data_IF_748263132612
#
_entry.id   IF_748263132612
#
_cell.length_a   1.000
_cell.length_b   1.000
_cell.length_c   1.000
_cell.angle_alpha   90.00
_cell.angle_beta   90.00
_cell.angle_gamma   90.00
#
_symmetry.space_group_name_H-M   'P 1'
#
loop_
_entity.id
_entity.type
_entity.pdbx_description
1 polymer ?
#
# COMPACT_ATOMS: atom_id res chain seq x y z
N UNK A 1 -15.44 64.64 -10.40
CA UNK A 1 -15.01 63.26 -11.22
C UNK A 1 -13.56 63.29 -10.77
N UNK A 2 -13.13 62.27 -9.75
CA UNK A 2 -11.77 61.91 -9.80
C UNK A 2 -11.69 60.45 -8.48
N UNK A 3 -11.45 59.04 -8.81
CA UNK A 3 -11.49 57.90 -8.20
C UNK A 3 -10.90 57.92 -6.87
N UNK A 4 -11.23 57.51 -6.01
CA UNK A 4 -10.66 57.01 -4.35
C UNK A 4 -9.46 56.06 -5.23
N UNK A 5 -8.34 55.74 -4.81
CA UNK A 5 -7.17 54.60 -4.78
C UNK A 5 -7.24 54.36 -3.61
N UNK A 6 -8.12 53.17 -3.25
CA UNK A 6 -8.81 52.16 -2.01
C UNK A 6 -6.85 51.39 -2.29
N UNK A 7 -6.45 51.85 -1.09
CA UNK A 7 -5.02 50.62 -0.44
C UNK A 7 -5.29 49.25 -0.76
N UNK A 8 -5.52 48.37 -1.56
CA UNK A 8 -5.59 46.83 -0.81
C UNK A 8 -3.68 46.16 -1.52
N UNK A 9 -3.64 46.39 -0.23
CA UNK A 9 -2.31 45.48 0.24
C UNK A 9 -2.37 44.14 0.62
N UNK A 10 -2.31 43.14 -0.56
CA UNK A 10 -3.20 42.24 -0.25
C UNK A 10 -1.38 41.38 -0.21
N UNK A 11 -1.19 41.12 1.45
CA UNK A 11 -0.09 40.57 1.69
C UNK A 11 -0.73 39.13 1.83
N UNK A 12 -0.25 38.52 1.02
CA UNK A 12 -0.36 36.85 0.39
C UNK A 12 1.05 35.82 1.80
N UNK A 13 0.34 35.86 2.82
CA UNK A 13 1.44 34.65 3.62
C UNK A 13 1.35 33.42 3.26
N UNK A 14 1.67 32.86 2.04
CA UNK A 14 1.66 31.40 1.90
C UNK A 14 3.09 31.00 2.62
N UNK A 15 3.25 30.98 3.62
CA UNK A 15 4.10 30.14 4.71
C UNK A 15 4.40 28.87 4.08
N UNK A 16 5.40 28.22 3.74
CA UNK A 16 5.28 26.89 3.08
C UNK A 16 4.37 25.80 3.65
N UNK A 17 3.88 25.00 2.89
CA UNK A 17 3.63 23.76 3.55
C UNK A 17 4.66 22.64 2.75
N UNK A 18 5.71 22.61 3.78
CA UNK A 18 6.92 21.45 3.72
C UNK A 18 6.58 20.35 3.89
N UNK A 19 6.78 19.40 3.38
CA UNK A 19 6.61 17.95 3.92
C UNK A 19 5.60 16.82 2.92
N UNK A 20 5.85 17.07 1.96
CA UNK A 20 4.93 16.05 1.37
C UNK A 20 5.61 14.91 1.16
N UNK A 21 5.12 14.15 2.57
CA UNK A 21 5.33 12.29 2.12
C UNK A 21 4.02 12.04 1.24
N UNK A 22 4.65 11.30 0.04
CA UNK A 22 3.29 10.96 -0.78
C UNK A 22 3.07 9.55 -0.60
N UNK A 23 2.30 9.73 0.20
CA UNK A 23 1.55 8.31 0.97
C UNK A 23 0.59 7.98 0.04
N UNK A 24 -0.01 6.53 -0.38
CA UNK A 24 -1.28 6.77 -1.59
C UNK A 24 -2.76 6.74 -1.07
N UNK A 25 -3.24 7.74 -1.62
CA UNK A 25 -4.63 7.73 -0.91
C UNK A 25 -5.56 6.67 -0.81
N UNK A 26 -5.81 6.10 0.19
CA UNK A 26 -6.16 5.12 0.25
C UNK A 26 -8.18 5.02 0.12
N UNK A 27 -8.65 4.42 -0.23
CA UNK A 27 -9.90 3.61 0.11
C UNK A 27 -10.74 4.24 1.25
N UNK A 28 -11.88 4.38 1.08
CA UNK A 28 -12.40 5.54 2.39
C UNK A 28 -12.79 4.05 3.41
N UNK A 29 -13.20 3.31 3.22
CA UNK A 29 -13.58 2.21 4.02
C UNK A 29 -11.83 1.52 4.28
N UNK A 30 -10.84 1.41 3.82
CA UNK A 30 -9.42 1.13 3.88
C UNK A 30 -9.10 2.10 5.41
N UNK A 31 -8.94 3.51 5.09
CA UNK A 31 -8.79 4.26 5.71
C UNK A 31 -9.40 4.41 7.25
N UNK A 32 -10.96 3.93 7.20
CA UNK A 32 -11.51 3.65 8.42
C UNK A 32 -10.79 3.00 9.28
N UNK A 33 -10.71 1.71 8.92
CA UNK A 33 -10.27 0.19 9.24
C UNK A 33 -8.65 0.65 10.20
N UNK A 34 -7.64 1.43 9.13
CA UNK A 34 -6.85 1.69 9.49
C UNK A 34 -6.49 2.62 10.43
N UNK A 35 -7.58 3.92 10.78
CA UNK A 35 -7.63 4.46 11.82
C UNK A 35 -8.18 3.43 13.36
N UNK A 36 -8.75 2.74 13.09
CA UNK A 36 -9.14 1.43 14.00
C UNK A 36 -7.90 0.69 14.12
N UNK A 37 -6.68 0.25 13.92
CA UNK A 37 -5.51 -0.19 14.30
C UNK A 37 -5.26 -0.41 15.44
N UNK A 38 -4.55 -1.79 15.66
CA UNK A 38 -3.68 -1.31 17.24
C UNK A 38 -2.63 -0.76 17.14
N UNK A 39 -2.46 -0.03 18.27
CA UNK A 39 -1.20 1.13 18.50
C UNK A 39 0.12 0.31 18.23
N UNK A 40 0.17 -1.22 18.55
CA UNK A 40 1.07 -2.00 17.93
C UNK A 40 0.95 -3.24 16.94
N UNK A 41 1.56 -3.78 15.84
CA UNK A 41 1.25 -4.53 14.89
C UNK A 41 2.05 -5.29 14.95
N UNK A 42 1.77 -6.79 15.44
CA UNK A 42 2.93 -7.79 15.34
C UNK A 42 2.57 -8.52 14.38
N UNK A 43 3.72 -8.77 13.61
CA UNK A 43 3.72 -9.62 12.47
C UNK A 43 3.25 -10.85 12.78
N UNK A 44 3.63 -12.13 13.56
CA UNK A 44 3.30 -13.18 13.82
C UNK A 44 1.28 -13.15 13.97
N UNK A 45 1.11 -12.40 15.50
CA UNK A 45 -0.50 -12.25 14.93
C UNK A 45 -1.40 -11.60 14.06
N UNK A 46 -0.73 -10.86 13.69
CA UNK A 46 -1.73 -9.90 12.35
C UNK A 46 -1.17 -9.89 11.24
N UNK A 47 -0.15 -9.69 10.33
CA UNK A 47 0.45 -10.12 9.39
C UNK A 47 -0.15 -11.58 8.88
N UNK A 48 1.47 -12.31 9.28
CA UNK A 48 1.53 -13.95 8.87
C UNK A 48 -0.11 -14.50 8.88
N UNK A 49 -0.72 -14.12 9.34
CA UNK A 49 -2.40 -15.10 9.43
C UNK A 49 -2.84 -14.66 7.94
N UNK A 50 -3.15 -13.66 7.90
CA UNK A 50 -3.15 -13.03 6.56
C UNK A 50 -2.77 -13.39 5.23
N UNK A 51 -1.41 -13.18 5.11
CA UNK A 51 -0.43 -13.40 4.24
C UNK A 51 -0.60 -15.46 4.01
N UNK A 52 -0.73 -16.25 5.00
CA UNK A 52 -0.81 -17.11 5.47
C UNK A 52 -1.85 -17.60 4.57
N UNK A 53 -3.40 -17.09 4.67
CA UNK A 53 -4.83 -17.47 4.54
C UNK A 53 -5.08 -16.66 2.72
N UNK A 54 -4.17 -15.93 2.51
CA UNK A 54 -4.50 -14.67 1.21
C UNK A 54 -3.52 -15.33 0.12
N UNK A 55 -2.28 -15.40 0.31
CA UNK A 55 -1.43 -14.95 -0.28
C UNK A 55 -0.40 -16.16 0.11
N UNK A 56 -0.14 -17.71 0.48
CA UNK A 56 0.83 -18.16 0.48
C UNK A 56 0.68 -19.61 -0.49
N UNK A 57 -0.33 -19.26 -1.09
CA UNK A 57 -0.81 -20.32 -2.03
C UNK A 57 -0.20 -20.16 -3.25
N UNK A 58 -0.42 -18.78 -3.92
CA UNK A 58 0.60 -18.58 -4.93
C UNK A 58 2.27 -17.83 -4.82
N UNK A 59 2.52 -17.20 -3.48
CA UNK A 59 4.02 -16.55 -3.23
C UNK A 59 4.46 -16.92 -2.19
N UNK A 60 4.07 -18.44 -1.21
CA UNK A 60 4.63 -18.77 -0.24
C UNK A 60 5.49 -20.08 -0.48
N UNK A 61 5.52 -20.92 0.25
CA UNK A 61 7.03 -21.92 0.29
C UNK A 61 7.08 -22.66 -0.62
N UNK A 62 5.61 -23.61 -1.20
CA UNK A 62 5.69 -24.07 -1.86
C UNK A 62 6.25 -24.41 -3.46
N UNK A 63 7.55 -24.19 -3.46
CA UNK A 63 8.11 -23.56 -4.74
C UNK A 63 7.15 -24.26 -6.19
N UNK A 64 6.53 -25.26 -6.21
CA UNK A 64 6.01 -25.66 -7.33
C UNK A 64 4.50 -24.18 -7.68
N UNK A 65 4.60 -24.09 -7.01
CA UNK A 65 3.34 -22.69 -6.90
C UNK A 65 3.93 -21.52 -6.79
N UNK A 66 5.09 -21.25 -6.72
CA UNK A 66 5.00 -20.01 -6.88
C UNK A 66 5.04 -19.03 -8.28
N UNK A 67 4.25 -18.09 -8.07
CA UNK A 67 4.06 -17.38 -9.18
C UNK A 67 5.12 -15.60 -9.15
N UNK A 68 5.72 -15.40 -10.36
CA UNK A 68 6.48 -14.13 -10.44
C UNK A 68 7.55 -14.49 -9.61
N UNK A 69 8.20 -15.41 -9.23
CA UNK A 69 9.15 -15.90 -8.26
C UNK A 69 9.64 -15.11 -7.03
N UNK A 70 8.31 -14.72 -6.39
CA UNK A 70 8.33 -13.80 -5.47
C UNK A 70 7.59 -15.14 -4.05
N UNK A 71 7.84 -14.82 -3.07
CA UNK A 71 7.83 -15.66 -1.63
C UNK A 71 7.83 -14.61 -0.43
N UNK A 72 6.88 -14.36 -0.12
CA UNK A 72 6.16 -13.47 0.51
C UNK A 72 6.39 -14.08 2.79
N UNK A 73 6.53 -15.40 2.58
CA UNK A 73 6.66 -15.87 3.86
C UNK A 73 8.48 -16.05 4.26
N UNK A 74 9.46 -15.44 3.06
CA UNK A 74 10.71 -14.74 3.67
C UNK A 74 11.02 -13.48 3.17
N UNK A 75 11.25 -12.97 4.71
CA UNK A 75 11.79 -11.35 4.39
C UNK A 75 12.76 -11.18 3.17
N UNK A 76 14.11 -12.12 3.00
CA UNK A 76 15.17 -11.44 1.97
C UNK A 76 14.14 -11.95 0.63
N UNK A 77 13.55 -12.07 0.02
CA UNK A 77 12.97 -12.47 -0.91
C UNK A 77 11.59 -11.52 -1.01
N UNK A 78 10.54 -11.39 -0.07
CA UNK A 78 9.59 -10.06 0.28
C UNK A 78 10.35 -9.02 -0.01
N UNK A 79 11.09 -8.73 0.26
CA UNK A 79 11.94 -7.12 0.35
C UNK A 79 13.08 -7.09 -0.70
N UNK A 80 13.10 -8.51 -1.52
CA UNK A 80 13.88 -8.20 -2.86
C UNK A 80 13.85 -7.50 -3.77
N UNK A 81 14.49 -7.09 -5.00
CA UNK A 81 14.38 -6.75 -6.16
C UNK A 81 13.45 -7.26 -6.57
N UNK A 82 12.35 -6.82 -7.36
CA UNK A 82 11.79 -8.04 -8.60
C UNK A 82 12.81 -8.86 -9.90
N UNK A 83 12.67 -10.11 -9.50
CA UNK A 83 13.33 -10.20 -10.74
C UNK A 83 13.16 -10.09 -12.49
N UNK A 84 11.42 -10.24 -12.47
CA UNK A 84 10.75 -9.33 -14.00
C UNK A 84 11.26 -7.95 -14.29
N UNK A 85 10.99 -7.59 -13.01
CA UNK A 85 10.75 -5.88 -13.09
C UNK A 85 11.94 -5.09 -12.47
N UNK A 86 13.22 -4.53 -12.80
CA UNK A 86 13.91 -4.10 -12.37
C UNK A 86 13.64 -2.64 -11.42
N UNK A 87 14.37 -2.69 -10.19
CA UNK A 87 13.57 -1.03 -9.86
C UNK A 87 12.37 -1.58 -9.44
N UNK A 88 12.02 -2.57 -8.94
CA UNK A 88 10.48 -2.77 -7.78
C UNK A 88 10.60 -4.04 -7.45
N UNK A 89 9.69 -3.46 -6.06
CA UNK A 89 9.87 -4.50 -4.93
C UNK A 89 8.43 -4.47 -4.40
N UNK A 90 8.12 -5.89 -4.44
CA UNK A 90 6.97 -6.46 -3.75
C UNK A 90 6.54 -5.90 -2.34
N UNK A 91 7.24 -5.45 -1.88
CA UNK A 91 7.57 -4.51 -0.49
C UNK A 91 8.77 -3.70 -0.32
N UNK A 92 8.39 -2.21 -0.07
CA UNK A 92 10.03 -1.69 0.26
C UNK A 92 9.16 -1.30 1.14
N UNK A 93 10.32 -1.41 2.32
CA UNK A 93 10.85 -1.25 3.95
C UNK A 93 10.40 -0.50 3.87
N UNK A 94 9.14 0.89 3.90
CA UNK A 94 9.00 1.81 4.91
C UNK A 94 8.39 3.06 3.93
N UNK A 95 7.89 2.48 3.13
CA UNK A 95 7.14 2.93 1.58
C UNK A 95 6.93 2.59 0.61
N UNK A 96 5.61 3.26 0.45
CA UNK A 96 4.32 1.93 0.24
C UNK A 96 4.01 2.38 -0.92
N UNK A 97 4.66 3.68 -1.41
CA UNK A 97 4.64 4.38 -2.69
C UNK A 97 5.24 3.12 -3.41
N UNK A 98 6.31 2.79 -3.54
CA UNK A 98 7.32 1.78 -3.49
C UNK A 98 6.85 0.56 -3.54
N UNK A 99 5.83 0.10 -2.56
CA UNK A 99 5.84 -1.46 -2.52
C UNK A 99 4.70 -1.60 -3.08
N UNK A 100 4.40 -2.49 -4.30
CA UNK A 100 3.68 -2.84 -5.32
C UNK A 100 3.02 -3.59 -4.90
N UNK A 101 3.03 -4.42 -3.65
CA UNK A 101 2.02 -4.89 -3.34
C UNK A 101 0.31 -4.10 -2.72
N UNK A 102 1.21 -2.73 -2.04
CA UNK A 102 0.25 -1.87 -1.90
C UNK A 102 -1.06 -1.14 -2.99
N UNK A 103 -0.30 -1.51 -4.28
CA UNK A 103 -0.67 -0.95 -5.76
C UNK A 103 -1.58 -2.20 -5.96
N UNK A 104 -1.34 -3.66 -5.94
CA UNK A 104 -1.84 -4.51 -6.05
C UNK A 104 -3.71 -5.08 -5.09
N UNK A 105 -3.03 -4.88 -3.82
CA UNK A 105 -4.27 -5.05 -2.59
C UNK A 105 -5.60 -3.52 -3.12
N UNK A 106 -4.85 -2.63 -3.64
CA UNK A 106 -5.88 -1.08 -4.03
C UNK A 106 -6.51 -1.13 -5.07
N UNK A 107 -6.21 -2.11 -5.72
CA UNK A 107 -6.52 -1.95 -7.71
C UNK A 107 -8.04 -2.65 -7.56
N UNK A 108 -8.56 -2.51 -8.28
CA UNK A 108 -9.88 -2.60 -8.92
C UNK A 108 -9.47 -3.16 -9.83
N UNK A 109 -8.63 -3.26 -10.77
CA UNK A 109 -8.44 -3.74 -12.23
C UNK A 109 -8.30 -5.00 -12.11
N UNK A 110 -8.71 -6.56 -12.45
CA UNK A 110 -8.72 -8.23 -12.43
C UNK A 110 -7.67 -8.51 -12.96
N UNK A 111 -7.15 -7.41 -13.38
CA UNK A 111 -5.74 -7.70 -14.39
C UNK A 111 -4.15 -7.80 -13.29
N UNK A 112 -4.76 -6.92 -12.44
CA UNK A 112 -3.60 -6.41 -11.74
C UNK A 112 -3.98 -6.72 -9.80
N UNK A 113 -5.15 -6.66 -9.57
CA UNK A 113 -5.71 -6.86 -8.37
C UNK A 113 -5.35 -8.42 -8.11
N UNK A 114 -4.39 -8.40 -6.45
CA UNK A 114 -4.47 -9.25 -5.59
C UNK A 114 -5.20 -9.82 -4.48
N UNK A 115 -5.32 -10.65 -4.00
CA UNK A 115 -5.72 -11.98 -4.46
C UNK A 115 -6.23 -11.78 -6.05
N UNK A 116 -5.84 -12.64 -6.61
CA UNK A 116 -6.20 -12.84 -8.42
C UNK A 116 -8.06 -13.22 -7.97
N UNK A 117 -8.80 -12.85 -9.20
CA UNK A 117 -10.05 -12.95 -8.91
C UNK A 117 -10.39 -14.56 -8.62
N UNK A 118 -9.78 -15.10 -10.04
CA UNK A 118 -9.96 -16.73 -9.97
C UNK A 118 -9.35 -17.81 -8.94
N UNK A 119 -8.65 -17.05 -7.98
CA UNK A 119 -8.52 -17.94 -6.17
C UNK A 119 -9.61 -17.72 -5.59
N UNK A 120 -10.54 -16.93 -5.57
CA UNK A 120 -12.22 -16.60 -4.93
C UNK A 120 -11.68 -16.11 -3.67
N UNK A 121 -10.42 -15.55 -3.39
CA UNK A 121 -9.78 -15.45 -2.00
C UNK A 121 -10.18 -13.54 -2.49
N UNK A 122 -10.27 -12.65 -1.11
CA UNK A 122 -10.33 -11.36 -1.07
C UNK A 122 -9.84 -11.14 0.46
N UNK A 123 -9.33 -9.83 0.42
CA UNK A 123 -9.04 -9.04 1.55
C UNK A 123 -10.32 -7.92 1.74
N UNK A 124 -10.44 -8.00 2.96
CA UNK A 124 -11.44 -6.93 3.58
C UNK A 124 -10.61 -5.95 4.04
N UNK A 125 -11.20 -4.62 4.04
CA UNK A 125 -10.77 -3.48 4.82
C UNK A 125 -9.89 -3.32 5.42
N UNK A 126 -9.89 -4.30 6.57
CA UNK A 126 -9.50 -4.19 7.93
C UNK A 126 -7.65 -4.51 7.68
N UNK A 127 -7.76 -6.73 6.44
CA UNK A 127 -6.93 -6.86 6.14
C UNK A 127 -6.03 -6.12 5.48
N UNK A 128 -6.34 -5.08 4.19
CA UNK A 128 -5.65 -4.39 3.54
C UNK A 128 -4.96 -3.23 4.36
N UNK A 129 -5.92 -2.50 5.36
CA UNK A 129 -5.41 -1.64 5.86
C UNK A 129 -4.46 -2.04 7.00
N UNK A 130 -3.96 -3.53 7.57
CA UNK A 130 -3.04 -3.97 8.53
C UNK A 130 -2.00 -4.01 7.57
N UNK A 131 -1.98 -4.62 5.80
CA UNK A 131 -1.04 -4.76 4.86
C UNK A 131 -0.17 -3.76 4.61
N UNK A 132 -0.45 -2.33 5.23
CA UNK A 132 -0.28 -0.82 4.69
C UNK A 132 0.29 -0.22 6.00
#
# INVERSE_FOLDING_TARGET
MHKRHLSLIIVINILGVLFSCKDPVLPELVQEAYDKLPKKVDFNQHIKPILSDKCFICHGPDKAKVKAALQLHLPELAFAELKSSPGKFAIKPGNLYQSQLVDRILSDDPDVVMPEPESHLKLSAHEKAMLI
#
